data_IF_015493362056
#
_entry.id   IF_015493362056
#
_cell.length_a   1.000
_cell.length_b   1.000
_cell.length_c   1.000
_cell.angle_alpha   90.00
_cell.angle_beta   90.00
_cell.angle_gamma   90.00
#
_symmetry.space_group_name_H-M   'P 1'
#
loop_
_entity.id
_entity.type
_entity.pdbx_description
1 polymer ?
#
# COMPACT_ATOMS: atom_id res chain seq x y z
N UNK A 1 33.48 -22.49 -5.41
CA UNK A 1 33.84 -21.72 -3.63
C UNK A 1 33.74 -20.30 -4.41
N UNK A 2 32.75 -19.48 -4.31
CA UNK A 2 32.25 -17.90 -4.51
C UNK A 2 33.38 -17.59 -3.32
N UNK A 3 34.00 -16.25 -3.26
CA UNK A 3 34.68 -15.49 -1.93
C UNK A 3 32.91 -14.89 -1.27
N UNK A 4 33.51 -14.46 -0.16
CA UNK A 4 32.36 -13.80 0.33
C UNK A 4 32.63 -12.23 -0.18
N UNK A 5 31.13 -11.73 -0.69
CA UNK A 5 31.40 -10.05 -0.74
C UNK A 5 30.84 -9.61 0.19
N UNK A 6 32.31 -8.58 0.60
CA UNK A 6 31.84 -7.55 1.50
C UNK A 6 31.12 -6.08 1.19
N UNK A 7 30.04 -6.53 0.05
CA UNK A 7 29.19 -5.22 -0.63
C UNK A 7 28.00 -5.28 0.45
N UNK A 8 27.13 -4.36 0.17
CA UNK A 8 26.03 -4.19 0.70
C UNK A 8 25.08 -4.21 -0.65
N UNK A 9 24.16 -5.47 -0.90
CA UNK A 9 23.17 -5.26 -1.88
C UNK A 9 21.77 -5.57 -1.21
N UNK A 10 20.99 -4.18 -0.83
CA UNK A 10 19.57 -4.46 -0.58
C UNK A 10 18.46 -3.73 -1.83
N UNK A 11 17.91 -5.07 -1.76
CA UNK A 11 17.02 -4.86 -3.24
C UNK A 11 15.74 -5.14 -2.66
N UNK A 12 14.59 -4.30 -3.02
CA UNK A 12 13.32 -4.47 -3.11
C UNK A 12 12.97 -4.05 -1.32
N UNK A 13 13.71 -3.22 -0.31
CA UNK A 13 13.55 -2.99 1.33
C UNK A 13 11.67 -2.36 0.58
N UNK A 14 11.18 -2.71 1.58
CA UNK A 14 9.47 -1.70 2.07
C UNK A 14 10.37 -0.53 2.50
N UNK A 15 10.18 0.44 2.10
CA UNK A 15 10.25 2.23 2.64
C UNK A 15 8.97 2.85 2.52
N UNK A 16 8.74 3.67 4.19
CA UNK A 16 8.22 4.54 4.11
C UNK A 16 8.97 6.03 4.14
N UNK A 17 7.89 7.09 3.27
CA UNK A 17 8.83 8.08 2.67
C UNK A 17 8.23 9.03 3.43
N UNK A 18 8.74 10.09 4.16
CA UNK A 18 8.36 11.07 4.51
C UNK A 18 9.02 12.37 3.84
N UNK A 19 7.32 13.37 3.35
CA UNK A 19 7.71 13.88 2.46
C UNK A 19 6.99 15.74 3.64
N UNK A 20 7.06 16.78 2.75
CA UNK A 20 6.43 17.60 3.68
C UNK A 20 5.28 18.25 2.10
N UNK A 21 4.12 18.06 2.67
CA UNK A 21 2.65 18.32 2.32
C UNK A 21 2.55 20.21 2.14
N UNK A 22 1.60 20.62 0.96
CA UNK A 22 1.56 22.36 0.65
C UNK A 22 1.34 22.32 1.70
N UNK A 23 0.82 22.21 2.77
CA UNK A 23 0.06 23.14 3.98
C UNK A 23 1.26 22.65 5.01
N UNK A 24 2.76 22.58 4.84
CA UNK A 24 4.18 22.76 5.75
C UNK A 24 4.06 21.36 6.72
N UNK A 25 3.14 20.31 6.47
CA UNK A 25 2.96 19.17 7.32
C UNK A 25 3.80 18.05 6.91
N UNK A 26 4.45 17.30 8.06
CA UNK A 26 4.79 16.22 7.49
C UNK A 26 3.99 15.07 7.31
N UNK A 27 3.91 14.80 6.22
CA UNK A 27 3.15 13.72 5.75
C UNK A 27 4.07 12.12 5.41
N UNK A 28 3.36 10.91 5.30
CA UNK A 28 4.18 9.97 5.16
C UNK A 28 3.42 9.28 4.24
N UNK A 29 4.25 8.37 3.31
CA UNK A 29 3.69 7.71 2.10
C UNK A 29 2.67 5.97 2.41
N UNK A 30 1.19 6.31 1.87
CA UNK A 30 0.37 5.00 2.19
C UNK A 30 0.82 3.99 1.33
N UNK A 31 0.26 2.86 1.20
CA UNK A 31 0.40 2.00 0.71
C UNK A 31 -0.98 1.80 -0.40
N UNK A 32 -1.91 2.68 -0.13
CA UNK A 32 -3.32 3.38 -0.79
C UNK A 32 -2.26 4.17 -1.92
N UNK A 33 -1.12 5.12 -1.74
CA UNK A 33 -0.72 5.83 -2.86
C UNK A 33 -0.33 5.28 -3.63
N UNK A 34 0.24 4.12 -3.47
CA UNK A 34 1.42 3.47 -4.75
C UNK A 34 1.17 2.36 -4.48
N UNK A 35 0.27 1.25 -5.41
CA UNK A 35 0.07 -0.26 -5.11
C UNK A 35 1.03 -1.26 -4.59
N UNK A 36 1.05 -1.05 -3.81
CA UNK A 36 1.84 -2.19 -2.88
C UNK A 36 3.35 -1.37 -2.34
N UNK A 37 2.94 -0.31 -1.90
CA UNK A 37 4.02 0.75 -1.15
C UNK A 37 5.32 1.29 -2.00
N UNK A 38 6.18 1.90 -1.63
CA UNK A 38 7.64 2.28 -2.01
C UNK A 38 8.65 1.16 -1.77
N UNK A 39 9.86 1.09 -2.49
CA UNK A 39 10.81 0.14 -2.22
C UNK A 39 11.97 0.71 -2.37
N UNK A 40 12.93 0.46 -1.99
CA UNK A 40 14.58 1.48 -1.65
C UNK A 40 15.20 -0.11 -2.10
N UNK A 41 15.90 -0.09 -3.00
CA UNK A 41 17.12 -0.62 -3.54
C UNK A 41 18.77 0.19 -2.79
N UNK A 42 19.31 -0.11 -2.71
CA UNK A 42 20.58 0.20 -2.04
C UNK A 42 21.89 -0.89 -2.65
N UNK A 43 22.81 -0.53 -3.03
CA UNK A 43 24.24 -0.99 -3.79
C UNK A 43 25.14 -0.66 -3.16
N UNK A 44 25.76 -0.84 -3.02
CA UNK A 44 27.47 -0.72 -2.54
C UNK A 44 28.33 -1.80 -2.42
N UNK A 45 29.57 -1.10 -2.97
CA UNK A 45 30.65 -2.59 -3.53
C UNK A 45 31.88 -1.88 -2.50
N UNK A 46 32.56 -2.54 -2.36
CA UNK A 46 34.11 -2.79 -1.62
C UNK A 46 35.36 -1.69 -2.52
N UNK A 47 34.72 -1.52 -3.87
CA UNK A 47 35.03 -0.21 -4.85
C UNK A 47 34.86 0.90 -4.38
N UNK A 48 34.25 1.45 -3.43
CA UNK A 48 33.35 2.71 -3.07
C UNK A 48 32.67 3.02 -4.37
N UNK A 49 31.75 2.26 -4.92
CA UNK A 49 30.49 2.76 -5.84
C UNK A 49 29.35 2.41 -5.15
N UNK A 50 28.24 3.19 -5.59
CA UNK A 50 27.12 3.17 -4.67
C UNK A 50 25.97 3.02 -5.91
N UNK A 51 24.79 2.92 -5.51
CA UNK A 51 23.67 3.31 -6.09
C UNK A 51 22.30 3.61 -4.81
N UNK A 52 21.70 4.27 -5.12
CA UNK A 52 20.66 4.36 -4.02
C UNK A 52 19.34 4.77 -5.46
N UNK A 53 17.98 4.08 -4.98
CA UNK A 53 17.36 3.71 -6.06
C UNK A 53 16.53 3.70 -5.28
N UNK A 54 14.97 4.30 -5.23
CA UNK A 54 13.88 5.01 -4.54
C UNK A 54 12.64 4.33 -5.63
N UNK A 55 11.90 2.88 -5.90
CA UNK A 55 10.73 2.78 -6.75
C UNK A 55 9.55 2.83 -6.35
N UNK A 56 8.78 3.02 -6.88
CA UNK A 56 7.31 3.14 -6.72
C UNK A 56 6.42 2.56 -7.70
N UNK A 57 5.88 1.53 -7.77
CA UNK A 57 4.70 0.89 -8.50
C UNK A 57 3.24 1.85 -8.78
N UNK A 58 2.97 1.23 -9.97
CA UNK A 58 1.79 2.39 -10.89
C UNK A 58 1.60 1.92 -12.24
N UNK A 59 0.53 1.92 -12.60
CA UNK A 59 -0.21 1.65 -13.58
C UNK A 59 -0.49 2.89 -14.66
N UNK A 60 0.16 3.48 -15.46
CA UNK A 60 0.38 4.18 -16.80
C UNK A 60 -1.28 4.50 -17.72
N UNK A 61 -1.40 5.05 -18.37
CA UNK A 61 -3.01 5.28 -19.19
C UNK A 61 -2.26 4.79 -20.23
N UNK A 62 -1.24 4.54 -21.07
CA UNK A 62 -0.79 3.83 -22.07
C UNK A 62 -0.82 2.35 -22.07
N UNK A 63 -0.54 1.90 -20.54
CA UNK A 63 -0.17 0.13 -20.25
C UNK A 63 -1.00 0.25 -18.98
N UNK A 64 -2.56 -0.15 -19.08
CA UNK A 64 -3.20 -0.41 -18.02
C UNK A 64 -2.85 -1.18 -17.39
N UNK A 65 -2.63 -2.30 -17.71
CA UNK A 65 -2.46 -3.89 -17.54
C UNK A 65 -1.19 -4.13 -17.34
N UNK A 66 0.00 -3.45 -17.35
CA UNK A 66 0.87 -3.43 -17.05
C UNK A 66 1.73 -2.55 -15.54
N UNK A 67 2.51 -3.67 -14.06
CA UNK A 67 2.37 -2.60 -13.42
C UNK A 67 3.77 -1.65 -13.55
N UNK A 68 4.33 -0.46 -13.89
CA UNK A 68 5.30 -0.07 -14.15
C UNK A 68 5.72 0.79 -13.20
N UNK A 69 6.82 0.91 -12.92
CA UNK A 69 7.88 1.17 -11.49
C UNK A 69 8.10 3.08 -12.06
N UNK A 70 8.11 3.89 -11.63
CA UNK A 70 8.92 5.26 -11.37
C UNK A 70 9.88 5.15 -10.58
N UNK A 71 10.58 5.73 -10.59
CA UNK A 71 12.21 5.79 -10.25
C UNK A 71 12.38 7.13 -9.67
N UNK A 72 13.24 7.36 -8.31
CA UNK A 72 13.75 8.29 -7.74
C UNK A 72 15.49 8.07 -7.52
N UNK A 73 15.87 8.27 -8.29
CA UNK A 73 17.50 7.93 -8.05
C UNK A 73 18.80 9.39 -7.71
N UNK A 74 18.81 8.65 -6.46
CA UNK A 74 19.95 9.33 -5.19
C UNK A 74 21.23 9.29 -5.96
N UNK A 75 22.00 9.72 -6.43
CA UNK A 75 23.16 9.70 -6.75
C UNK A 75 24.44 10.04 -5.43
N UNK A 76 25.19 8.58 -5.24
CA UNK A 76 25.88 8.99 -4.09
C UNK A 76 26.50 10.24 -4.04
N UNK A 77 26.93 10.88 -5.64
CA UNK A 77 28.43 12.20 -5.57
C UNK A 77 27.32 13.34 -4.71
N UNK A 78 25.66 12.88 -4.77
CA UNK A 78 24.98 13.88 -4.33
C UNK A 78 24.70 14.24 -2.91
N UNK A 79 25.31 13.15 -2.20
CA UNK A 79 24.95 12.51 -0.69
C UNK A 79 26.71 13.30 -0.19
N UNK A 80 26.14 14.45 0.55
CA UNK A 80 26.54 15.05 1.85
C UNK A 80 26.79 14.56 2.77
N UNK A 81 25.72 14.04 3.38
CA UNK A 81 25.68 13.29 4.74
C UNK A 81 24.30 12.04 4.55
N UNK A 82 24.75 11.03 5.06
CA UNK A 82 23.69 9.88 5.06
C UNK A 82 23.23 10.26 6.78
N UNK A 83 22.79 10.36 7.50
CA UNK A 83 21.99 9.84 9.36
C UNK A 83 21.27 8.61 9.06
N UNK A 84 22.05 7.38 9.50
CA UNK A 84 21.48 6.71 10.04
C UNK A 84 20.49 6.80 11.87
N UNK A 85 19.43 6.51 11.90
CA UNK A 85 19.05 6.39 13.66
C UNK A 85 17.88 5.68 13.71
N UNK A 86 18.30 4.52 14.60
CA UNK A 86 17.09 3.90 15.23
C UNK A 86 16.50 4.91 16.43
N UNK A 87 15.21 5.45 15.93
CA UNK A 87 14.12 6.14 16.52
C UNK A 87 13.01 5.48 17.70
N UNK A 88 13.08 5.40 18.55
CA UNK A 88 11.89 4.85 19.49
C UNK A 88 11.04 5.66 19.36
N UNK A 89 11.12 6.86 18.49
CA UNK A 89 9.83 7.76 18.48
C UNK A 89 9.20 7.66 16.95
N UNK A 90 9.09 6.18 16.79
CA UNK A 90 8.84 6.41 15.12
C UNK A 90 7.44 6.70 14.84
N UNK A 91 6.80 7.70 13.87
CA UNK A 91 4.97 8.20 13.99
C UNK A 91 4.48 7.03 13.66
N UNK A 92 3.42 6.51 14.28
CA UNK A 92 2.35 5.83 13.84
C UNK A 92 2.08 5.36 13.02
N UNK A 93 1.96 6.21 11.58
CA UNK A 93 1.83 6.06 10.50
C UNK A 93 2.88 5.01 9.75
N UNK A 94 3.38 4.94 10.29
CA UNK A 94 4.94 4.33 9.83
C UNK A 94 4.99 2.73 10.60
N UNK A 95 4.36 3.00 11.67
CA UNK A 95 4.60 1.30 12.68
C UNK A 95 3.75 0.82 12.42
N UNK A 96 2.62 1.26 11.70
CA UNK A 96 1.47 0.44 11.10
C UNK A 96 1.78 -0.12 10.02
N UNK A 97 2.81 0.54 9.24
CA UNK A 97 3.33 -0.09 8.12
C UNK A 97 4.30 -0.80 7.99
N UNK A 98 5.66 -0.63 8.94
CA UNK A 98 6.82 -1.49 8.88
C UNK A 98 7.08 -2.49 10.21
N UNK A 99 6.29 -2.10 11.12
CA UNK A 99 6.36 -2.72 12.66
C UNK A 99 7.55 -2.48 13.65
N UNK A 100 8.42 -2.81 14.14
CA UNK A 100 9.02 -2.74 15.36
C UNK A 100 10.77 -2.28 15.15
N UNK A 101 10.60 -3.12 13.74
CA UNK A 101 12.39 -3.21 13.89
C UNK A 101 12.68 -1.66 13.01
N UNK A 102 12.55 -0.36 13.17
CA UNK A 102 12.62 0.26 11.88
C UNK A 102 13.65 1.37 11.84
N UNK A 103 14.41 1.18 11.05
CA UNK A 103 15.80 2.66 10.99
C UNK A 103 15.24 3.92 9.67
N UNK A 104 15.30 5.19 10.85
CA UNK A 104 15.20 6.39 9.70
C UNK A 104 16.52 6.51 9.02
N UNK A 105 16.36 6.76 7.82
CA UNK A 105 17.82 6.71 6.87
C UNK A 105 16.92 8.08 6.53
N UNK A 106 18.02 9.34 6.44
CA UNK A 106 18.05 10.86 6.19
C UNK A 106 19.08 10.88 5.13
N UNK A 107 18.88 10.99 4.13
CA UNK A 107 19.87 11.72 3.52
C UNK A 107 19.83 13.38 3.15
N UNK A 108 20.95 14.12 3.37
CA UNK A 108 21.51 15.35 3.26
C UNK A 108 22.12 14.89 1.40
N UNK A 109 21.48 16.04 0.70
CA UNK A 109 22.10 16.18 -0.65
C UNK A 109 22.29 17.45 -1.38
N UNK A 110 23.84 17.94 -1.52
CA UNK A 110 23.98 19.25 -2.44
C UNK A 110 23.35 19.90 -3.63
N UNK A 111 22.73 18.46 -4.33
CA UNK A 111 21.56 18.93 -4.99
C UNK A 111 20.34 18.06 -5.19
N UNK A 112 18.94 18.31 -6.04
CA UNK A 112 18.18 17.40 -5.63
C UNK A 112 18.25 16.00 -6.66
N UNK A 113 18.03 14.94 -5.96
CA UNK A 113 17.78 14.04 -6.66
C UNK A 113 17.35 13.95 -8.17
N UNK A 114 17.17 12.72 -8.58
CA UNK A 114 16.97 12.79 -10.23
C UNK A 114 15.08 11.82 -10.08
N UNK A 115 14.79 12.78 -11.10
CA UNK A 115 13.52 11.55 -11.14
C UNK A 115 13.25 11.00 -12.24
N UNK A 116 12.92 9.99 -12.52
CA UNK A 116 13.28 8.99 -13.59
C UNK A 116 11.43 8.16 -13.64
N UNK A 117 11.07 8.59 -15.51
CA UNK A 117 10.14 8.07 -15.59
C UNK A 117 9.86 7.05 -17.37
N UNK A 118 9.22 6.51 -17.18
CA UNK A 118 9.07 5.79 -18.70
C UNK A 118 9.43 7.51 -20.01
N UNK A 119 10.05 6.61 -21.12
CA UNK A 119 10.21 7.78 -22.04
C UNK A 119 9.01 8.50 -22.95
N UNK A 120 7.73 7.11 -22.93
CA UNK A 120 6.38 7.11 -23.42
C UNK A 120 5.53 7.94 -22.26
N UNK A 121 4.46 8.01 -22.76
CA UNK A 121 3.21 9.05 -21.70
C UNK A 121 3.54 7.81 -20.31
N UNK A 122 3.87 8.56 -19.30
CA UNK A 122 4.03 8.14 -17.87
C UNK A 122 3.14 8.40 -17.08
N UNK A 123 1.89 9.47 -17.77
CA UNK A 123 0.88 9.77 -16.89
C UNK A 123 0.30 8.62 -15.88
N UNK A 124 -0.16 8.43 -14.96
CA UNK A 124 -0.92 7.54 -14.34
C UNK A 124 -2.25 7.00 -14.97
N UNK A 125 -2.96 6.32 -14.99
CA UNK A 125 -4.05 6.12 -15.44
C UNK A 125 -5.68 6.64 -14.60
N UNK A 126 -5.25 6.40 -13.05
CA UNK A 126 -6.38 7.02 -12.27
C UNK A 126 -6.04 8.06 -11.56
N UNK A 127 -6.47 9.15 -10.81
CA UNK A 127 -6.64 10.11 -9.92
C UNK A 127 -5.84 9.47 -8.64
N UNK A 128 -6.39 8.35 -8.35
CA UNK A 128 -5.40 7.58 -7.21
C UNK A 128 -4.23 8.20 -7.02
N UNK A 129 -3.32 8.28 -7.80
CA UNK A 129 -1.72 8.48 -7.84
C UNK A 129 -1.66 9.91 -7.47
N UNK A 130 -2.78 10.72 -7.30
CA UNK A 130 -2.57 12.05 -7.33
C UNK A 130 -1.40 12.56 -5.96
N UNK A 131 -1.96 11.46 -4.94
CA UNK A 131 -1.22 11.37 -3.82
C UNK A 131 0.40 11.39 -4.14
N UNK A 132 0.40 10.22 -4.34
CA UNK A 132 1.80 10.21 -4.60
C UNK A 132 2.69 10.99 -5.82
N UNK A 133 2.35 11.54 -6.42
CA UNK A 133 2.67 12.43 -7.31
C UNK A 133 3.08 13.99 -6.95
N UNK A 134 2.09 14.24 -5.80
CA UNK A 134 2.28 14.86 -4.97
C UNK A 134 3.79 14.76 -3.90
N UNK A 135 3.88 13.90 -3.62
CA UNK A 135 5.07 13.16 -2.82
C UNK A 135 6.21 13.15 -3.77
N UNK A 136 5.90 13.23 -4.78
CA UNK A 136 7.22 12.36 -5.45
C UNK A 136 7.56 14.36 -6.67
N UNK A 137 6.48 14.86 -6.48
CA UNK A 137 6.91 16.36 -6.71
C UNK A 137 7.96 17.27 -5.24
N UNK A 138 7.17 16.72 -3.97
CA UNK A 138 7.97 17.55 -3.40
C UNK A 138 9.30 16.27 -3.10
N UNK A 139 9.71 15.64 -2.88
CA UNK A 139 10.92 15.04 -2.96
C UNK A 139 11.90 15.90 -4.02
N UNK A 140 11.55 15.66 -5.41
CA UNK A 140 12.81 16.14 -6.32
C UNK A 140 13.19 17.56 -6.06
N UNK A 141 11.99 18.12 -5.32
CA UNK A 141 12.10 19.64 -4.74
C UNK A 141 13.32 19.55 -3.61
N UNK A 142 13.25 19.05 -2.70
CA UNK A 142 14.12 18.39 -1.73
C UNK A 142 15.13 17.84 -1.68
N UNK A 143 16.04 18.99 -0.91
CA UNK A 143 17.61 18.32 -0.72
C UNK A 143 17.51 17.80 0.30
N UNK A 144 17.17 17.23 0.89
CA UNK A 144 16.61 16.20 2.41
C UNK A 144 15.38 15.25 2.20
N UNK A 145 16.01 13.84 1.88
CA UNK A 145 14.76 12.82 2.03
C UNK A 145 15.08 11.75 2.90
N UNK A 146 13.77 11.47 3.68
CA UNK A 146 13.83 10.87 4.65
C UNK A 146 12.93 9.71 4.46
N UNK A 147 13.66 8.27 4.73
CA UNK A 147 13.25 7.12 4.51
C UNK A 147 13.54 6.35 6.38
N UNK A 148 12.23 5.77 5.81
CA UNK A 148 12.04 4.73 7.10
C UNK A 148 11.76 2.96 6.55
N UNK A 149 12.87 2.46 6.93
CA UNK A 149 13.15 0.99 6.54
C UNK A 149 13.19 0.00 7.68
N UNK A 150 12.25 -0.75 7.39
CA UNK A 150 12.10 -2.13 7.85
C UNK A 150 13.68 -3.06 8.29
N UNK A 151 13.57 -3.89 9.05
CA UNK A 151 14.94 -5.03 8.73
C UNK A 151 16.11 -4.54 8.63
N UNK A 152 16.73 -3.41 8.91
CA UNK A 152 18.04 -2.86 8.31
C UNK A 152 19.29 -2.76 9.42
N UNK A 153 19.82 -3.81 9.76
CA UNK A 153 20.81 -3.52 10.98
C UNK A 153 22.15 -2.57 10.21
N UNK A 154 22.33 -1.66 11.79
CA UNK A 154 23.17 -0.42 11.68
C UNK A 154 24.25 -0.87 10.80
N UNK A 155 24.77 -1.82 11.49
CA UNK A 155 26.25 -2.74 11.55
C UNK A 155 26.64 -2.51 9.77
N UNK A 156 25.41 -3.00 9.39
CA UNK A 156 25.31 -3.04 7.51
C UNK A 156 25.68 -1.81 6.83
N UNK A 157 25.06 -1.11 7.54
CA UNK A 157 25.07 0.51 7.02
C UNK A 157 26.36 1.46 7.07
N UNK A 158 26.93 1.36 8.25
CA UNK A 158 27.90 1.77 8.72
C UNK A 158 29.35 2.20 7.14
N UNK A 159 29.87 1.05 6.81
CA UNK A 159 30.64 1.26 5.94
C UNK A 159 30.33 1.93 4.67
N UNK A 160 29.18 2.41 4.38
CA UNK A 160 28.58 2.83 3.51
C UNK A 160 28.70 4.34 3.93
N UNK A 161 28.32 4.58 5.31
CA UNK A 161 28.20 6.05 5.89
C UNK A 161 29.24 6.28 6.02
N UNK A 162 30.53 5.60 6.62
CA UNK A 162 31.78 5.61 6.27
C UNK A 162 32.84 6.63 4.73
N UNK A 163 32.66 5.87 3.92
CA UNK A 163 32.59 5.81 2.51
C UNK A 163 32.06 7.03 1.88
N UNK A 164 30.80 7.38 2.40
CA UNK A 164 30.19 8.73 2.26
C UNK A 164 30.86 10.14 3.00
N UNK A 165 30.79 9.87 3.73
CA UNK A 165 31.45 10.82 5.14
C UNK A 165 32.79 11.21 4.33
N UNK A 166 33.89 10.52 4.31
CA UNK A 166 34.89 10.30 3.92
C UNK A 166 35.32 11.28 2.16
N UNK A 167 34.09 11.16 1.18
CA UNK A 167 34.05 11.52 0.04
C UNK A 167 34.69 10.64 -0.70
N UNK A 168 34.01 10.38 -2.14
CA UNK A 168 34.90 9.35 -3.26
C UNK A 168 33.67 8.41 -3.87
N UNK A 169 32.55 8.23 -3.00
CA UNK A 169 32.01 7.23 -3.72
C UNK A 169 31.02 7.58 -4.68
N UNK A 170 31.37 6.55 -5.84
CA UNK A 170 30.74 6.99 -7.44
C UNK A 170 29.28 6.11 -7.37
N UNK A 171 28.26 6.96 -8.76
CA UNK A 171 27.54 5.98 -8.99
C UNK A 171 27.90 4.82 -9.90
N UNK A 172 27.38 3.50 -9.44
CA UNK A 172 27.15 2.16 -10.33
C UNK A 172 26.72 2.53 -11.75
N UNK A 173 27.41 2.96 -12.66
CA UNK A 173 26.82 2.89 -14.06
C UNK A 173 25.92 1.78 -14.33
N UNK A 174 26.30 0.29 -14.40
CA UNK A 174 25.13 -0.38 -14.89
C UNK A 174 23.74 -0.16 -14.43
N UNK A 175 23.68 0.35 -12.84
CA UNK A 175 22.21 0.36 -12.31
C UNK A 175 21.65 1.95 -13.09
N UNK A 176 22.22 2.80 -13.93
CA UNK A 176 22.25 3.88 -14.28
C UNK A 176 21.57 3.93 -15.60
N UNK A 177 22.30 2.96 -16.40
CA UNK A 177 21.80 2.94 -17.55
C UNK A 177 20.29 3.24 -17.82
N UNK A 178 19.68 4.30 -18.89
CA UNK A 178 17.93 4.69 -18.80
C UNK A 178 18.09 3.96 -19.75
N UNK A 179 18.93 3.65 -20.85
CA UNK A 179 18.25 3.36 -22.04
C UNK A 179 17.92 1.78 -21.93
N UNK A 180 18.93 0.65 -20.70
CA UNK A 180 17.83 -0.18 -20.52
C UNK A 180 16.49 -0.36 -19.69
N UNK A 181 16.68 0.69 -18.96
CA UNK A 181 15.10 0.72 -18.58
C UNK A 181 13.91 0.42 -18.81
N UNK A 182 12.74 0.09 -18.29
CA UNK A 182 11.02 -0.18 -19.05
C UNK A 182 11.41 -0.99 -19.97
N UNK A 183 12.08 -2.34 -19.84
CA UNK A 183 12.10 -3.41 -21.04
C UNK A 183 12.86 -2.90 -22.08
N UNK A 184 13.61 -2.16 -21.81
CA UNK A 184 14.24 -1.04 -23.47
C UNK A 184 13.66 -0.03 -24.68
N UNK A 185 12.54 0.45 -23.29
CA UNK A 185 11.82 1.33 -23.99
C UNK A 185 12.70 2.95 -23.56
N UNK A 186 13.44 2.49 -22.36
CA UNK A 186 14.51 3.98 -22.07
C UNK A 186 13.64 4.20 -21.28
N UNK A 187 14.13 4.98 -20.35
CA UNK A 187 13.53 6.04 -18.91
C UNK A 187 14.38 7.44 -19.29
N UNK A 188 13.42 8.61 -18.90
CA UNK A 188 13.70 10.26 -19.24
C UNK A 188 13.97 10.50 -17.74
N UNK A 189 15.10 11.31 -17.18
CA UNK A 189 14.99 12.24 -16.18
C UNK A 189 14.38 13.27 -16.25
N UNK A 190 12.92 13.78 -15.17
CA UNK A 190 12.04 14.90 -15.64
C UNK A 190 12.85 15.93 -14.72
N UNK A 191 12.97 16.96 -15.89
CA UNK A 191 13.51 18.31 -15.62
C UNK A 191 12.64 19.24 -15.35
N UNK A 192 11.40 19.85 -15.82
CA UNK A 192 10.20 20.60 -15.79
C UNK A 192 9.43 19.72 -14.97
N UNK A 193 9.48 19.91 -13.23
CA UNK A 193 8.68 18.99 -12.47
C UNK A 193 7.39 19.71 -11.99
N UNK A 194 7.39 21.00 -12.38
CA UNK A 194 6.09 21.85 -12.96
C UNK A 194 5.03 21.42 -13.52
N UNK A 195 5.17 21.25 -14.88
CA UNK A 195 4.69 20.20 -15.86
C UNK A 195 4.00 19.04 -15.49
N UNK A 196 4.15 18.43 -14.57
CA UNK A 196 3.51 16.95 -13.80
C UNK A 196 2.05 17.11 -13.58
N UNK A 197 1.70 17.92 -13.14
CA UNK A 197 0.41 18.36 -12.76
C UNK A 197 -0.45 19.24 -13.59
N UNK A 198 -1.19 18.77 -14.57
CA UNK A 198 -2.05 20.01 -14.97
C UNK A 198 -2.69 20.58 -14.53
N UNK A 199 -3.10 21.88 -13.65
CA UNK A 199 -3.98 22.78 -12.93
C UNK A 199 -5.16 22.39 -13.14
N UNK A 200 -6.25 21.68 -12.17
CA UNK A 200 -7.11 21.47 -12.49
C UNK A 200 -8.35 21.35 -13.40
N UNK A 201 -8.70 19.73 -13.91
CA UNK A 201 -9.85 19.97 -14.03
C UNK A 201 -10.89 19.94 -12.74
N UNK A 202 -11.57 21.71 -13.17
CA UNK A 202 -12.96 21.72 -12.76
C UNK A 202 -14.01 20.73 -13.46
N UNK A 203 -14.13 19.75 -12.92
CA UNK A 203 -15.52 19.04 -13.90
C UNK A 203 -16.60 19.98 -13.91
N UNK A 204 -17.35 19.98 -14.28
CA UNK A 204 -18.49 20.78 -14.39
C UNK A 204 -19.60 19.71 -13.70
N UNK A 205 -20.08 20.48 -12.82
CA UNK A 205 -21.49 20.00 -12.13
C UNK A 205 -21.97 19.36 -12.70
N UNK A 206 -22.43 17.89 -12.02
CA UNK A 206 -23.66 16.92 -12.72
C UNK A 206 -24.76 17.10 -12.08
N UNK A 207 -26.08 17.59 -12.47
CA UNK A 207 -26.92 17.67 -11.96
C UNK A 207 -27.80 16.12 -11.20
N UNK A 208 -28.36 16.40 -10.20
CA UNK A 208 -28.99 15.69 -9.21
C UNK A 208 -29.98 14.64 -9.56
N UNK A 209 -30.31 13.44 -8.82
CA UNK A 209 -31.16 12.70 -9.62
C UNK A 209 -32.84 12.45 -9.60
N UNK A 210 -33.74 12.76 -10.85
CA UNK A 210 -34.85 12.53 -10.72
C UNK A 210 -35.49 11.34 -10.80
N UNK A 211 -36.21 10.40 -10.31
CA UNK A 211 -37.06 9.26 -10.53
C UNK A 211 -37.15 8.29 -11.58
N UNK A 212 -37.02 6.95 -11.07
CA UNK A 212 -37.36 5.94 -11.50
C UNK A 212 -38.39 5.39 -12.08
N UNK A 213 -39.05 5.06 -12.74
CA UNK A 213 -40.31 4.71 -13.37
C UNK A 213 -40.13 3.00 -13.94
N UNK A 214 -41.09 2.26 -13.43
CA UNK A 214 -40.88 0.71 -14.10
C UNK A 214 -41.72 0.37 -15.10
N UNK A 215 -40.94 -0.39 -15.99
CA UNK A 215 -42.10 -1.32 -17.29
C UNK A 215 -41.30 -2.31 -17.68
N UNK A 216 -42.07 -3.82 -17.11
CA UNK A 216 -42.33 -4.35 -18.39
C UNK A 216 -41.42 -5.16 -19.55
N UNK A 217 -41.24 -6.63 -19.47
CA UNK A 217 -40.80 -7.63 -20.70
C UNK A 217 -41.37 -8.04 -21.51
N UNK A 218 -41.61 -8.52 -21.87
CA UNK A 218 -40.00 -9.13 -23.11
C UNK A 218 -41.38 -8.79 -24.49
N UNK A 219 -40.79 -9.36 -25.71
CA UNK A 219 -41.31 -9.82 -27.15
C UNK A 219 -40.31 -10.33 -28.20
N UNK A 220 -40.99 -11.53 -28.27
CA UNK A 220 -40.67 -12.60 -29.24
C UNK A 220 -40.43 -12.11 -31.05
N UNK A 221 -39.49 -12.87 -31.68
CA UNK A 221 -39.45 -13.19 -33.06
C UNK A 221 -40.76 -12.29 -33.99
N UNK A 222 -40.07 -11.83 -34.68
CA UNK A 222 -40.23 -12.04 -36.40
C UNK A 222 -39.48 -11.46 -37.96
N UNK A 223 -39.15 -12.44 -38.65
CA UNK A 223 -38.72 -12.45 -39.57
C UNK A 223 -38.83 -11.50 -40.78
N UNK A 224 -37.93 -10.67 -41.68
CA UNK A 224 -37.85 -10.48 -42.96
C UNK A 224 -36.71 -9.66 -43.58
N UNK A 225 -35.76 -10.71 -44.49
CA UNK A 225 -35.43 -10.03 -45.85
C UNK A 225 -34.65 -9.24 -45.76
N UNK A 226 -33.74 -9.54 -46.81
CA UNK A 226 -33.06 -8.77 -47.94
C UNK A 226 -31.55 -7.79 -48.23
N UNK A 227 -30.47 -8.01 -48.84
CA UNK A 227 -29.66 -6.76 -48.98
C UNK A 227 -28.64 -7.45 -48.95
N UNK A 228 -28.27 -8.20 -50.21
CA UNK A 228 -26.60 -8.38 -50.89
C UNK A 228 -26.05 -7.16 -51.12
N UNK A 229 -24.55 -6.90 -50.35
CA UNK A 229 -23.66 -6.28 -50.53
C UNK A 229 -22.33 -6.40 -49.94
N UNK A 230 -21.22 -7.20 -50.82
CA UNK A 230 -19.89 -7.37 -50.63
C UNK A 230 -19.07 -6.41 -51.13
N UNK A 231 -17.38 -6.26 -50.47
CA UNK A 231 -16.66 -5.01 -50.99
C UNK A 231 -16.15 -5.40 -51.99
N UNK A 232 -15.28 -4.55 -52.47
CA UNK A 232 -14.79 -4.01 -54.29
C UNK A 232 -13.11 -4.60 -53.97
N UNK A 233 -13.02 -5.15 -55.16
CA UNK A 233 -10.67 -5.52 -55.42
C UNK A 233 -10.68 -4.54 -55.96
N UNK A 234 -9.32 -4.56 -56.01
CA UNK A 234 -8.56 -3.50 -56.91
C UNK A 234 -7.64 -3.79 -58.16
N UNK A 235 -7.42 -3.15 -58.62
CA UNK A 235 -6.64 -2.93 -59.80
C UNK A 235 -5.72 -3.60 -60.51
N UNK A 236 -5.00 -4.01 -61.70
CA UNK A 236 -3.93 -4.16 -61.79
C UNK A 236 -3.43 -3.16 -63.17
N UNK A 237 -2.06 -3.28 -63.85
CA UNK A 237 -1.73 -1.68 -64.87
C UNK A 237 -1.29 -2.75 -65.67
N UNK A 238 -1.72 -1.84 -67.20
CA UNK A 238 -0.74 -2.14 -68.63
C UNK A 238 -0.58 -3.00 -69.37
N UNK A 239 -1.09 -2.45 -70.71
CA UNK A 239 -1.20 -3.07 -72.49
C UNK A 239 0.40 -3.61 -73.15
N UNK A 240 0.25 -4.21 -73.89
CA UNK A 240 1.21 -4.08 -75.00
C UNK A 240 0.64 -3.51 -76.22
N UNK A 241 1.65 -2.89 -77.23
CA UNK A 241 1.61 -2.25 -78.45
C UNK A 241 0.96 -3.20 -79.50
N UNK A 242 0.75 -2.23 -80.65
CA UNK A 242 0.30 -2.24 -81.77
C UNK A 242 0.74 -2.36 -83.11
N UNK A 243 0.27 -3.81 -83.67
CA UNK A 243 0.61 -3.50 -84.71
C UNK A 243 0.56 -2.55 -86.09
N UNK A 244 1.14 -2.63 -87.13
CA UNK A 244 1.35 -0.97 -88.19
C UNK A 244 0.98 -1.85 -89.05
N UNK A 245 0.11 -1.17 -90.38
CA UNK A 245 -0.29 -0.95 -91.45
C UNK A 245 0.59 -1.12 -92.24
N UNK A 246 -0.50 -1.87 -93.01
CA UNK A 246 -0.32 -2.36 -94.98
C UNK A 246 -0.59 -0.56 -95.86
N UNK A 247 0.46 -0.16 -96.53
CA UNK A 247 0.27 0.70 -97.30
C UNK A 247 1.45 1.12 -98.88
N UNK A 248 0.38 0.87 -99.73
CA UNK A 248 0.91 0.92 -101.26
C UNK A 248 2.21 1.03 -102.15
N UNK A 249 2.74 0.51 -102.97
CA UNK A 249 2.70 0.73 -104.23
C UNK A 249 3.85 1.46 -105.23
N UNK A 250 4.18 0.78 -106.05
CA UNK A 250 5.11 1.20 -107.52
C UNK A 250 5.18 0.92 -107.98
N UNK A 251 5.18 0.74 -109.89
CA UNK A 251 5.12 0.34 -110.88
C UNK A 251 6.54 0.80 -111.28
N UNK A 252 7.03 -0.19 -112.34
CA UNK A 252 8.02 -0.05 -113.20
C UNK A 252 8.47 -1.27 -114.33
N UNK A 253 7.73 -0.37 -115.48
CA UNK A 253 7.85 -1.86 -117.23
C UNK A 253 9.10 -1.76 -117.44
N UNK A 254 9.24 -2.64 -118.28
CA UNK A 254 10.57 -2.79 -119.56
C UNK A 254 11.67 -3.64 -118.83
N UNK A 255 12.22 -4.70 -119.52
CA UNK A 255 12.27 -4.78 -120.75
C UNK A 255 12.94 -6.58 -121.14
N UNK A 256 12.51 -7.32 -122.44
CA UNK A 256 12.88 -8.30 -122.62
C UNK A 256 13.90 -7.92 -123.63
N UNK A 257 15.32 -9.20 -123.73
CA UNK A 257 15.48 -9.59 -124.90
C UNK A 257 15.65 -10.55 -125.62
N UNK A 258 15.84 -10.58 -126.77
CA UNK A 258 15.93 -11.95 -127.49
C UNK A 258 16.85 -13.09 -128.07
N UNK A 259 16.56 -13.89 -127.61
CA UNK A 259 16.86 -15.50 -128.63
C UNK A 259 18.33 -15.09 -129.37
N UNK A 260 19.66 -16.45 -128.86
CA UNK A 260 19.60 -16.99 -130.27
C UNK A 260 20.32 -18.00 -129.03
N UNK A 261 20.07 -19.57 -129.53
CA UNK A 261 20.57 -20.47 -129.46
C UNK A 261 22.38 -21.14 -129.27
N UNK A 262 22.04 -21.75 -128.28
CA UNK A 262 23.02 -22.46 -128.34
C UNK A 262 22.69 -23.53 -127.19
N UNK A 263 22.24 -25.16 -127.98
CA UNK A 263 22.58 -26.31 -126.66
C UNK A 263 21.64 -26.94 -125.74
N UNK A 264 21.20 -28.08 -125.69
CA UNK A 264 20.42 -28.89 -124.83
C UNK A 264 21.12 -28.79 -123.42
N UNK A 265 22.13 -28.45 -123.51
CA UNK A 265 23.16 -28.07 -121.89
C UNK A 265 22.16 -26.95 -120.74
N UNK A 266 21.92 -25.88 -121.99
CA UNK A 266 20.98 -24.86 -121.16
C UNK A 266 19.66 -25.10 -120.54
N UNK A 267 18.89 -25.49 -121.26
CA UNK A 267 17.91 -26.07 -120.53
C UNK A 267 17.84 -26.73 -119.72
N UNK A 268 18.81 -27.53 -119.37
CA UNK A 268 19.25 -28.36 -118.15
C UNK A 268 20.23 -28.08 -117.43
N UNK A 269 20.90 -26.78 -117.47
CA UNK A 269 21.47 -25.61 -116.96
C UNK A 269 20.07 -24.82 -115.78
N UNK A 270 19.05 -24.50 -116.80
CA UNK A 270 17.96 -23.88 -115.86
C UNK A 270 17.42 -24.52 -114.85
N UNK A 271 16.70 -25.83 -115.33
CA UNK A 271 16.22 -26.70 -114.59
C UNK A 271 16.98 -27.00 -113.72
N UNK A 272 18.35 -27.43 -113.53
CA UNK A 272 18.90 -27.54 -112.72
C UNK A 272 18.83 -26.54 -111.36
N UNK A 273 19.58 -25.14 -111.90
CA UNK A 273 19.03 -23.75 -111.53
C UNK A 273 17.86 -23.65 -110.72
N UNK A 274 16.78 -23.93 -111.34
CA UNK A 274 15.25 -23.93 -110.69
C UNK A 274 15.51 -24.86 -109.31
N UNK A 275 15.71 -26.06 -109.59
CA UNK A 275 16.00 -26.87 -108.75
C UNK A 275 16.62 -26.61 -107.22
N UNK A 276 17.59 -26.21 -107.77
CA UNK A 276 19.12 -26.03 -106.45
C UNK A 276 18.17 -24.86 -105.55
N UNK A 277 17.56 -23.77 -106.60
CA UNK A 277 16.84 -22.52 -105.81
C UNK A 277 15.73 -22.89 -104.57
N UNK A 278 14.93 -24.27 -105.53
CA UNK A 278 13.31 -24.60 -105.01
C UNK A 278 14.09 -25.28 -103.60
N UNK A 279 15.16 -26.04 -103.81
CA UNK A 279 15.75 -27.13 -102.34
C UNK A 279 16.67 -25.84 -101.60
N UNK A 280 16.92 -24.87 -101.94
CA UNK A 280 17.62 -23.74 -101.27
C UNK A 280 16.68 -23.05 -100.52
N UNK A 281 15.26 -22.49 -101.06
CA UNK A 281 14.52 -22.07 -100.27
C UNK A 281 13.76 -23.34 -99.19
N UNK A 282 13.77 -24.20 -99.93
CA UNK A 282 13.17 -25.34 -98.65
C UNK A 282 14.03 -25.78 -97.72
N UNK A 283 15.07 -25.45 -97.74
CA UNK A 283 16.55 -26.12 -96.69
C UNK A 283 16.14 -24.65 -96.50
N UNK A 284 15.86 -22.96 -96.50
CA UNK A 284 15.91 -22.22 -95.35
C UNK A 284 14.35 -22.37 -94.49
N UNK A 285 13.69 -22.45 -95.30
CA UNK A 285 12.45 -22.77 -94.42
C UNK A 285 12.10 -24.18 -93.11
N UNK A 286 12.62 -25.07 -93.40
CA UNK A 286 13.30 -25.76 -92.64
C UNK A 286 14.28 -25.65 -91.89
N UNK A 287 15.16 -24.74 -92.24
CA UNK A 287 15.89 -24.39 -91.41
C UNK A 287 15.48 -23.32 -89.78
N UNK A 288 14.48 -22.52 -90.55
CA UNK A 288 13.28 -21.14 -89.57
C UNK A 288 12.65 -22.28 -89.09
N UNK A 289 11.42 -23.37 -89.31
CA UNK A 289 11.01 -24.20 -88.65
C UNK A 289 11.52 -24.50 -87.55
N UNK A 290 12.84 -25.08 -88.01
CA UNK A 290 13.64 -25.66 -86.89
C UNK A 290 13.90 -25.01 -85.77
N UNK A 291 14.30 -23.84 -86.40
CA UNK A 291 14.52 -22.74 -85.24
C UNK A 291 13.30 -22.11 -83.96
N UNK A 292 12.22 -21.81 -85.11
CA UNK A 292 11.04 -21.53 -84.48
C UNK A 292 10.93 -23.03 -83.37
N UNK A 293 10.64 -24.02 -83.78
CA UNK A 293 10.81 -25.33 -82.46
C UNK A 293 11.68 -25.33 -81.53
N UNK A 294 12.89 -24.97 -82.03
CA UNK A 294 13.67 -24.64 -80.97
C UNK A 294 13.54 -24.01 -79.55
N UNK A 295 12.49 -22.77 -80.10
CA UNK A 295 12.26 -21.24 -79.25
C UNK A 295 10.90 -21.71 -78.47
N UNK A 296 9.92 -21.92 -79.16
CA UNK A 296 8.84 -22.82 -78.55
C UNK A 296 9.27 -24.10 -77.48
N UNK A 297 9.85 -24.88 -77.90
CA UNK A 297 10.41 -25.67 -76.93
C UNK A 297 11.22 -25.11 -75.66
N UNK A 298 11.96 -23.99 -75.64
CA UNK A 298 12.75 -23.56 -74.73
C UNK A 298 11.40 -22.72 -73.73
N UNK A 299 10.59 -21.88 -74.49
CA UNK A 299 9.63 -21.39 -74.18
C UNK A 299 8.34 -22.38 -73.03
N UNK A 300 8.31 -23.74 -73.56
CA UNK A 300 7.42 -24.40 -72.94
C UNK A 300 8.53 -24.80 -71.68
N UNK A 301 9.72 -25.20 -71.75
CA UNK A 301 10.34 -25.83 -70.66
C UNK A 301 10.29 -24.42 -69.74
N UNK A 302 10.45 -23.32 -69.94
CA UNK A 302 10.31 -22.18 -68.74
C UNK A 302 9.27 -22.29 -68.33
N UNK A 303 8.48 -22.08 -69.35
CA UNK A 303 6.89 -22.41 -68.61
C UNK A 303 6.47 -23.28 -67.13
N UNK A 304 7.29 -24.71 -67.53
CA UNK A 304 6.88 -25.69 -66.89
C UNK A 304 8.07 -25.06 -65.82
N UNK A 305 8.95 -24.64 -65.89
CA UNK A 305 10.19 -24.58 -64.47
C UNK A 305 9.18 -23.28 -63.85
N UNK A 306 8.50 -22.42 -64.00
CA UNK A 306 7.53 -20.83 -63.38
C UNK A 306 6.06 -21.88 -63.03
N UNK A 307 5.68 -22.93 -63.93
CA UNK A 307 4.77 -23.85 -62.98
C UNK A 307 5.20 -24.63 -61.76
N UNK A 308 6.42 -24.94 -62.01
CA UNK A 308 6.49 -25.59 -60.86
C UNK A 308 6.96 -24.81 -59.59
N UNK A 309 7.83 -23.76 -59.89
CA UNK A 309 8.02 -22.83 -58.83
C UNK A 309 6.57 -22.31 -57.97
N UNK A 310 5.64 -21.56 -59.00
CA UNK A 310 4.12 -21.60 -58.49
C UNK A 310 3.56 -22.55 -57.70
N UNK A 311 4.13 -23.41 -58.04
CA UNK A 311 2.99 -25.08 -57.42
C UNK A 311 3.84 -25.06 -56.04
N UNK A 312 4.95 -25.09 -56.15
CA UNK A 312 6.08 -25.07 -54.65
C UNK A 312 5.73 -24.01 -54.05
N UNK A 313 5.36 -22.49 -54.25
CA UNK A 313 5.54 -21.14 -53.66
C UNK A 313 3.83 -21.89 -52.67
N UNK A 314 2.92 -22.34 -53.99
CA UNK A 314 1.27 -22.30 -52.64
C UNK A 314 1.60 -23.51 -52.31
N UNK A 315 2.15 -24.58 -52.01
CA UNK A 315 2.63 -25.61 -51.01
C UNK A 315 3.21 -24.86 -49.58
N UNK A 316 4.17 -23.67 -49.73
CA UNK A 316 4.35 -23.17 -48.89
C UNK A 316 3.90 -22.31 -47.71
N UNK A 317 2.62 -21.55 -48.85
CA UNK A 317 1.63 -20.77 -48.45
C UNK A 317 0.53 -21.75 -47.96
N UNK A 318 0.38 -22.54 -48.11
CA UNK A 318 -1.01 -23.56 -47.89
C UNK A 318 -0.50 -23.96 -46.27
N UNK A 319 1.15 -24.14 -46.09
CA UNK A 319 1.84 -24.84 -44.63
C UNK A 319 1.89 -23.55 -43.51
N UNK A 320 2.17 -22.74 -44.32
CA UNK A 320 2.00 -21.26 -43.20
C UNK A 320 0.79 -21.41 -42.71
N UNK A 321 -0.15 -21.18 -43.93
CA UNK A 321 -1.85 -20.90 -43.08
C UNK A 321 -2.10 -22.31 -42.65
N UNK A 322 -1.83 -23.07 -42.00
CA UNK A 322 -1.99 -24.51 -41.49
C UNK A 322 -1.64 -23.77 -40.14
N UNK A 323 0.07 -23.26 -40.06
CA UNK A 323 0.77 -23.07 -38.88
C UNK A 323 -0.10 -21.83 -38.53
N UNK A 324 -0.86 -20.82 -38.95
CA UNK A 324 -1.25 -19.64 -38.10
C UNK A 324 -2.51 -20.00 -38.16
N UNK A 325 -3.39 -20.74 -38.06
CA UNK A 325 -4.59 -21.85 -38.19
C UNK A 325 -4.14 -22.54 -36.15
N UNK A 326 -3.24 -23.11 -36.75
CA UNK A 326 -2.95 -23.79 -35.25
C UNK A 326 -2.45 -22.70 -33.96
N UNK A 327 -1.54 -21.82 -34.32
CA UNK A 327 -1.35 -20.84 -33.39
C UNK A 327 -2.58 -20.06 -33.13
N UNK A 328 -3.74 -19.65 -33.75
CA UNK A 328 -4.75 -19.13 -33.56
C UNK A 328 -5.96 -19.48 -33.18
N UNK A 329 -5.44 -21.41 -33.11
CA UNK A 329 -7.11 -22.08 -31.64
C UNK A 329 -5.49 -22.04 -30.71
N UNK A 330 -4.66 -22.37 -30.59
CA UNK A 330 -3.50 -21.93 -29.29
C UNK A 330 -4.16 -20.70 -28.67
N UNK A 331 -3.62 -19.39 -28.71
CA UNK A 331 -4.15 -18.49 -28.34
C UNK A 331 -5.80 -18.32 -28.00
N UNK A 332 -6.71 -19.02 -28.41
CA UNK A 332 -7.84 -18.99 -28.22
C UNK A 332 -8.53 -19.86 -27.17
N UNK A 333 -7.50 -20.78 -26.85
CA UNK A 333 -7.93 -21.46 -25.43
C UNK A 333 -6.70 -20.91 -24.37
N UNK A 334 -5.53 -20.06 -24.46
CA UNK A 334 -4.83 -19.37 -23.87
C UNK A 334 -6.02 -18.39 -23.03
N UNK A 335 -6.49 -17.70 -24.21
CA UNK A 335 -7.25 -16.71 -24.23
C UNK A 335 -8.66 -17.23 -23.09
N UNK A 336 -9.35 -18.55 -23.36
CA UNK A 336 -10.26 -19.45 -22.89
C UNK A 336 -9.84 -19.13 -21.26
N UNK A 337 -8.71 -19.70 -20.90
CA UNK A 337 -7.95 -19.70 -20.13
C UNK A 337 -8.39 -19.02 -18.77
N UNK A 338 -7.13 -17.81 -19.69
CA UNK A 338 -6.62 -16.41 -18.83
C UNK A 338 -8.03 -16.15 -18.47
N UNK A 339 -9.39 -16.24 -19.03
CA UNK A 339 -10.72 -15.74 -18.49
C UNK A 339 -11.46 -16.62 -17.09
N UNK A 340 -11.04 -17.49 -17.16
CA UNK A 340 -11.41 -18.48 -15.93
C UNK A 340 -10.75 -18.49 -14.75
N UNK A 341 -9.55 -17.78 -15.38
CA UNK A 341 -8.69 -17.38 -13.64
C UNK A 341 -8.99 -16.09 -13.71
N UNK A 342 -9.52 -15.22 -13.95
CA UNK A 342 -9.88 -14.05 -13.98
C UNK A 342 -11.11 -14.18 -13.21
N UNK A 343 -12.10 -15.00 -13.79
CA UNK A 343 -13.11 -15.30 -12.88
C UNK A 343 -13.18 -16.01 -11.57
N UNK A 344 -12.32 -16.76 -11.44
CA UNK A 344 -11.75 -17.06 -9.99
C UNK A 344 -11.28 -16.26 -8.94
N UNK A 345 -10.07 -15.33 -9.37
CA UNK A 345 -10.14 -14.70 -9.13
C UNK A 345 -10.82 -13.36 -8.43
N UNK A 346 -11.68 -13.15 -9.11
CA UNK A 346 -12.89 -11.92 -8.72
C UNK A 346 -13.97 -12.77 -7.83
N UNK A 347 -13.97 -14.10 -7.81
CA UNK A 347 -14.93 -14.86 -6.56
C UNK A 347 -13.98 -14.91 -5.47
N UNK A 348 -12.63 -15.45 -5.40
CA UNK A 348 -11.96 -14.67 -4.29
C UNK A 348 -11.81 -13.46 -3.86
N UNK A 349 -12.11 -12.50 -4.38
CA UNK A 349 -12.38 -11.51 -4.11
C UNK A 349 -13.13 -10.79 -3.46
N UNK A 350 -14.30 -11.42 -4.17
CA UNK A 350 -15.83 -11.65 -3.66
C UNK A 350 -15.83 -11.89 -2.05
N UNK A 351 -15.62 -13.52 -1.84
CA UNK A 351 -15.69 -13.82 -0.55
C UNK A 351 -14.28 -13.30 0.47
N UNK A 352 -13.16 -12.49 0.18
CA UNK A 352 -12.71 -11.90 0.92
C UNK A 352 -13.29 -10.78 1.07
N UNK A 353 -13.79 -10.11 0.86
CA UNK A 353 -14.83 -9.25 0.99
C UNK A 353 -16.04 -9.42 2.02
N UNK A 354 -16.39 -10.52 1.84
CA UNK A 354 -17.65 -11.15 3.13
C UNK A 354 -16.88 -11.39 4.26
N UNK A 355 -15.54 -12.18 4.06
CA UNK A 355 -15.15 -12.32 5.50
C UNK A 355 -14.70 -10.60 6.08
N UNK A 356 -14.24 -10.11 5.45
CA UNK A 356 -13.91 -8.58 6.37
C UNK A 356 -14.61 -8.11 6.90
N UNK A 357 -16.31 -8.06 5.89
CA UNK A 357 -17.54 -7.05 6.20
C UNK A 357 -18.18 -8.04 7.95
N UNK A 358 -17.81 -9.37 7.64
CA UNK A 358 -17.58 -10.48 8.95
C UNK A 358 -17.40 -9.86 9.74
N UNK A 359 -16.03 -9.72 9.85
CA UNK A 359 -14.51 -9.68 11.16
C UNK A 359 -15.04 -8.08 11.34
N UNK A 360 -15.55 -7.29 10.72
CA UNK A 360 -15.92 -5.66 11.12
C UNK A 360 -16.98 -5.70 11.78
N UNK A 361 -18.16 -6.29 11.76
CA UNK A 361 -19.11 -7.23 12.29
C UNK A 361 -19.29 -7.30 14.01
N UNK A 362 -18.04 -8.29 13.71
CA UNK A 362 -17.71 -9.38 15.07
C UNK A 362 -16.55 -7.95 15.80
N UNK A 363 -16.31 -7.13 15.37
CA UNK A 363 -15.55 -6.23 16.04
C UNK A 363 -16.19 -4.99 16.58
N UNK A 364 -17.12 -4.73 15.77
CA UNK A 364 -18.60 -3.99 15.94
C UNK A 364 -19.07 -4.78 17.39
N UNK A 365 -19.61 -5.91 17.94
CA UNK A 365 -19.88 -6.35 18.72
C UNK A 365 -19.18 -6.69 19.97
N UNK A 366 -17.96 -6.92 19.74
CA UNK A 366 -17.09 -6.77 20.78
C UNK A 366 -17.11 -5.42 21.60
N UNK A 367 -16.54 -4.67 20.93
CA UNK A 367 -16.46 -2.81 21.45
C UNK A 367 -17.81 -2.51 22.32
N UNK A 368 -18.84 -2.85 21.91
CA UNK A 368 -20.41 -3.11 22.47
C UNK A 368 -20.32 -3.76 23.53
N UNK A 369 -19.69 -5.14 23.67
CA UNK A 369 -19.78 -6.00 25.10
C UNK A 369 -18.76 -5.35 25.66
N UNK A 370 -16.99 -4.90 25.13
CA UNK A 370 -16.42 -4.05 26.06
C UNK A 370 -16.94 -2.49 26.72
N UNK A 371 -17.59 -2.10 25.86
CA UNK A 371 -18.39 -0.64 26.32
C UNK A 371 -19.28 -0.89 27.75
N UNK A 372 -20.30 -1.99 27.80
CA UNK A 372 -21.12 -2.27 28.40
C UNK A 372 -20.69 -2.68 30.07
N UNK A 373 -19.21 -4.08 29.64
CA UNK A 373 -18.22 -4.29 30.97
C UNK A 373 -18.13 -3.00 31.84
N UNK A 374 -17.55 -2.00 30.90
CA UNK A 374 -16.58 -0.65 31.79
C UNK A 374 -17.61 0.09 32.09
N UNK A 375 -18.90 0.30 31.67
CA UNK A 375 -20.19 0.84 32.38
C UNK A 375 -20.71 0.06 33.48
N UNK A 376 -20.46 -1.51 33.72
CA UNK A 376 -20.73 -2.11 34.79
C UNK A 376 -19.58 -1.97 35.65
N UNK A 377 -18.66 -1.97 35.12
CA UNK A 377 -17.09 -1.28 36.25
C UNK A 377 -17.49 -0.35 37.01
N UNK A 378 -17.68 1.00 36.30
CA UNK A 378 -17.92 2.12 36.68
C UNK A 378 -19.03 2.16 37.76
N UNK A 379 -20.71 1.22 37.64
CA UNK A 379 -21.53 1.31 38.58
C UNK A 379 -20.95 0.55 39.72
N UNK A 380 -20.28 -0.36 39.52
CA UNK A 380 -20.09 -1.11 40.92
C UNK A 380 -19.01 -0.03 41.86
N UNK A 381 -17.97 0.68 40.67
CA UNK A 381 -17.26 1.59 41.41
C UNK A 381 -17.77 2.98 41.92
N UNK A 382 -18.85 3.12 41.58
CA UNK A 382 -19.56 3.76 41.95
C UNK A 382 -20.47 3.73 43.32
N UNK A 383 -20.97 2.71 43.54
CA UNK A 383 -21.39 1.76 44.40
C UNK A 383 -20.85 1.46 45.97
N UNK A 384 -19.47 1.14 45.54
CA UNK A 384 -18.54 0.19 46.58
C UNK A 384 -18.71 1.41 47.59
N UNK A 385 -18.24 2.91 47.36
CA UNK A 385 -18.34 4.06 48.44
C UNK A 385 -19.70 4.39 48.91
N UNK A 386 -20.69 3.90 48.63
CA UNK A 386 -21.95 4.52 49.33
C UNK A 386 -22.09 3.28 50.24
N UNK A 387 -21.65 2.07 49.86
CA UNK A 387 -21.98 0.96 50.56
C UNK A 387 -20.91 1.09 51.75
N UNK A 388 -19.55 1.34 51.56
CA UNK A 388 -18.39 1.69 52.87
C UNK A 388 -18.97 2.95 53.68
N UNK A 389 -19.38 3.92 53.03
CA UNK A 389 -19.91 5.05 54.05
C UNK A 389 -20.88 4.59 54.67
N UNK A 390 -21.67 4.02 54.27
CA UNK A 390 -23.12 3.19 54.82
C UNK A 390 -22.74 2.17 56.24
N UNK A 391 -21.73 1.39 55.71
CA UNK A 391 -21.19 0.61 56.99
C UNK A 391 -20.56 1.03 58.37
N UNK A 392 -19.68 2.46 57.25
CA UNK A 392 -19.33 3.33 58.60
C UNK A 392 -20.04 4.15 59.21
N UNK A 393 -21.39 4.70 58.88
CA UNK A 393 -22.24 5.27 59.75
C UNK A 393 -22.70 4.44 60.92
N UNK A 394 -23.60 2.95 60.45
CA UNK A 394 -23.60 1.99 60.94
C UNK A 394 -23.06 1.87 62.27
N UNK A 395 -22.01 1.64 62.05
CA UNK A 395 -20.53 1.31 63.14
C UNK A 395 -20.88 2.67 63.80
N UNK A 396 -20.59 3.47 63.32
CA UNK A 396 -20.25 4.98 64.21
C UNK A 396 -21.38 5.34 64.94
N UNK A 397 -22.78 4.89 64.52
CA UNK A 397 -23.96 5.40 65.32
C UNK A 397 -23.87 3.99 66.32
N UNK A 398 -23.58 2.73 66.74
CA UNK A 398 -23.60 1.60 67.51
C UNK A 398 -22.55 1.92 68.51
N UNK A 399 -21.14 3.19 68.25
CA UNK A 399 -20.13 3.07 68.95
C UNK A 399 -20.83 4.30 70.10
N UNK A 400 -21.73 5.38 69.11
CA UNK A 400 -22.09 6.71 70.35
C UNK A 400 -23.40 6.05 71.02
N UNK A 401 -23.71 5.06 70.06
CA UNK A 401 -25.09 4.54 71.62
C UNK A 401 -24.76 3.70 72.69
N UNK A 402 -23.79 2.55 72.22
CA UNK A 402 -22.88 2.00 72.90
C UNK A 402 -21.79 3.17 74.19
N UNK A 403 -21.49 3.85 74.17
CA UNK A 403 -20.30 4.97 74.51
C UNK A 403 -22.15 5.83 75.25
N UNK A 404 -23.11 6.08 74.91
CA UNK A 404 -23.99 6.93 75.78
C UNK A 404 -24.37 5.59 77.17
N UNK A 405 -24.96 4.38 76.82
CA UNK A 405 -24.82 3.71 77.51
C UNK A 405 -24.47 3.43 78.72
N UNK A 406 -22.89 3.21 78.07
CA UNK A 406 -21.50 3.28 79.20
C UNK A 406 -21.73 5.04 80.02
N UNK A 407 -21.44 6.08 79.76
CA UNK A 407 -21.17 7.42 80.48
C UNK A 407 -22.89 7.32 81.35
N UNK A 408 -23.79 6.95 80.66
CA UNK A 408 -24.71 7.08 81.94
C UNK A 408 -25.10 5.99 82.74
N UNK A 409 -24.88 4.51 82.30
CA UNK A 409 -24.18 3.85 83.60
C UNK A 409 -23.09 3.82 84.09
N UNK A 410 -22.12 5.19 84.39
CA UNK A 410 -21.18 5.61 84.99
C UNK A 410 -21.69 6.28 85.91
N UNK A 411 -22.15 7.29 85.44
CA UNK A 411 -23.34 8.64 86.21
C UNK A 411 -24.07 8.16 87.28
N UNK A 412 -24.76 6.80 86.67
CA UNK A 412 -25.71 6.04 87.80
C UNK A 412 -25.42 5.19 89.17
N UNK A 413 -23.59 4.97 88.69
CA UNK A 413 -22.93 4.24 89.96
C UNK A 413 -22.09 5.41 90.70
N UNK A 414 -21.84 6.52 89.84
CA UNK A 414 -21.41 7.51 90.71
C UNK A 414 -22.30 8.54 91.93
N UNK A 415 -23.64 8.47 91.46
CA UNK A 415 -24.56 9.11 91.65
C UNK A 415 -25.12 8.26 93.60
N UNK A 416 -24.96 6.81 92.77
CA UNK A 416 -25.13 5.97 94.20
C UNK A 416 -23.78 5.95 94.63
N UNK A 417 -22.95 6.18 94.65
CA UNK A 417 -21.68 5.78 95.38
C UNK A 417 -22.09 7.05 96.29
N UNK A 418 -21.80 8.39 95.73
CA UNK A 418 -21.43 9.70 96.28
C UNK A 418 -22.92 9.57 97.83
N UNK A 419 -24.85 9.05 97.00
CA UNK A 419 -25.51 8.95 97.96
C UNK A 419 -25.37 7.99 99.25
N UNK A 420 -24.53 7.00 98.67
CA UNK A 420 -23.73 5.91 99.94
C UNK A 420 -22.89 6.39 101.05
N UNK A 421 -22.04 7.06 100.00
CA UNK A 421 -21.28 8.05 101.40
C UNK A 421 -21.14 8.76 101.71
N UNK A 422 -22.52 9.55 101.46
CA UNK A 422 -23.20 10.85 102.12
C UNK A 422 -24.06 10.39 103.41
N UNK A 423 -24.34 9.16 103.18
CA UNK A 423 -25.39 8.49 104.24
C UNK A 423 -24.66 7.98 105.19
N UNK A 424 -23.57 6.96 104.78
CA UNK A 424 -22.32 6.25 105.46
C UNK A 424 -21.84 7.80 106.71
N UNK A 425 -21.40 8.77 105.98
CA UNK A 425 -20.61 10.02 106.81
C UNK A 425 -21.60 10.93 107.66
N UNK A 426 -23.01 10.58 107.19
CA UNK A 426 -23.86 11.38 108.34
C UNK A 426 -24.40 10.44 109.75
N UNK A 427 -24.39 9.20 109.29
CA UNK A 427 -24.32 8.05 110.25
C UNK A 427 -23.16 8.38 111.10
N UNK A 428 -22.04 8.48 110.78
CA UNK A 428 -20.50 8.36 111.55
C UNK A 428 -20.79 9.54 111.85
N UNK A 429 -20.80 10.60 111.46
CA UNK A 429 -21.09 12.42 111.97
C UNK A 429 -22.27 11.89 112.99
N UNK A 430 -23.54 11.61 112.72
CA UNK A 430 -24.72 11.15 113.98
C UNK A 430 -24.04 10.93 115.01
N UNK A 431 -23.64 9.85 115.14
CA UNK A 431 -22.72 8.82 116.04
C UNK A 431 -21.91 9.43 116.88
N UNK A 432 -20.83 10.18 116.12
CA UNK A 432 -19.87 10.92 116.85
C UNK A 432 -20.33 12.31 117.37
N UNK A 433 -21.19 13.18 117.33
CA UNK A 433 -21.85 14.20 117.58
C UNK A 433 -22.62 13.29 119.08
N UNK A 434 -22.97 12.12 119.28
CA UNK A 434 -23.84 11.59 120.43
C UNK A 434 -22.83 11.51 121.19
N UNK A 435 -21.56 10.63 120.82
CA UNK A 435 -20.55 9.98 122.19
C UNK A 435 -19.68 11.52 122.63
N UNK A 436 -19.63 12.34 121.85
CA UNK A 436 -19.32 13.80 122.13
C UNK A 436 -20.23 14.34 123.11
N UNK A 437 -20.92 14.42 122.37
CA UNK A 437 -22.54 15.05 123.66
C UNK A 437 -22.29 14.40 125.00
N UNK A 438 -22.18 13.13 124.52
CA UNK A 438 -22.29 11.92 126.15
C UNK A 438 -21.29 12.47 127.22
N UNK A 439 -19.71 12.38 126.55
CA UNK A 439 -18.71 12.51 126.34
C UNK A 439 -18.64 13.73 127.90
N UNK A 440 -19.09 14.87 127.14
CA UNK A 440 -19.07 16.38 127.68
C UNK A 440 -19.98 16.45 128.87
N UNK A 441 -21.37 15.64 128.65
CA UNK A 441 -22.15 15.49 129.63
C UNK A 441 -22.09 15.12 130.92
N UNK A 442 -21.13 14.23 130.91
CA UNK A 442 -20.69 13.13 131.63
C UNK A 442 -19.05 13.42 132.47
N UNK A 443 -18.73 14.78 131.86
CA UNK A 443 -17.38 15.10 132.71
C UNK A 443 -17.52 16.12 133.25
N UNK A 444 -19.00 17.01 132.48
CA UNK A 444 -19.48 18.19 133.38
C UNK A 444 -20.14 17.20 134.33
N UNK A 445 -21.05 16.22 134.56
CA UNK A 445 -21.63 15.75 135.75
C UNK A 445 -21.06 15.53 136.28
N UNK A 446 -19.16 14.53 136.45
CA UNK A 446 -18.28 14.73 137.05
C UNK A 446 -17.96 15.51 138.31
N UNK A 447 -17.28 16.66 137.15
CA UNK A 447 -16.59 17.90 137.64
C UNK A 447 -17.55 18.80 138.45
N UNK A 448 -19.10 18.88 138.27
CA UNK A 448 -19.81 19.65 138.91
C UNK A 448 -19.86 18.54 140.64
N UNK A 449 -20.06 17.39 140.29
CA UNK A 449 -20.27 16.24 141.13
C UNK A 449 -18.61 16.31 142.51
N UNK A 450 -17.50 16.75 141.65
CA UNK A 450 -16.33 16.88 142.62
C UNK A 450 -16.46 18.38 142.99
N UNK A 451 -16.63 19.53 142.80
CA UNK A 451 -16.95 20.86 142.77
C UNK A 451 -18.33 21.00 144.11
N UNK A 452 -19.29 20.17 144.07
CA UNK A 452 -20.35 19.78 145.21
C UNK A 452 -19.81 19.66 146.41
N UNK A 453 -18.53 18.00 145.81
CA UNK A 453 -18.20 17.36 147.34
C UNK A 453 -17.34 18.38 147.94
N UNK A 454 -16.26 19.05 147.23
CA UNK A 454 -15.37 20.23 147.39
C UNK A 454 -16.33 21.02 148.20
N UNK A 455 -17.60 21.67 148.39
CA UNK A 455 -18.16 22.29 148.74
C UNK A 455 -18.91 21.63 150.03
N UNK A 456 -18.81 20.75 150.21
CA UNK A 456 -19.34 20.07 151.03
C UNK A 456 -18.18 19.85 152.37
N UNK A 457 -16.89 19.39 151.57
CA UNK A 457 -15.73 19.66 152.36
C UNK A 457 -15.54 20.75 153.15
N UNK A 458 -15.32 21.85 152.68
CA UNK A 458 -15.58 23.04 152.66
C UNK A 458 -16.37 23.40 154.05
N UNK A 459 -17.60 22.98 153.70
CA UNK A 459 -18.68 23.40 154.62
C UNK A 459 -18.53 22.88 155.63
N UNK A 460 -18.31 21.09 155.49
CA UNK A 460 -17.87 21.15 156.93
C UNK A 460 -16.48 21.48 157.65
N UNK A 461 -15.26 21.63 157.45
CA UNK A 461 -14.16 23.07 157.74
C UNK A 461 -14.36 24.01 158.10
N UNK A 462 -15.88 24.60 158.12
CA UNK A 462 -16.43 25.63 158.32
C UNK A 462 -16.72 25.58 160.12
N UNK A 463 -17.73 24.62 159.74
CA UNK A 463 -18.44 23.78 160.80
C UNK A 463 -17.61 23.59 162.22
N UNK A 464 -16.59 23.39 161.82
CA UNK A 464 -15.92 22.72 162.93
C UNK A 464 -14.93 24.29 163.35
N UNK A 465 -14.90 24.73 162.92
CA UNK A 465 -13.82 26.50 163.59
C UNK A 465 -15.25 27.36 163.96
N UNK A 466 -16.12 26.80 164.11
CA UNK A 466 -17.50 27.61 165.20
C UNK A 466 -18.01 26.69 166.59
N UNK A 467 -17.76 25.41 166.53
CA UNK A 467 -17.12 24.88 168.06
C UNK A 467 -15.37 24.68 168.30
N UNK A 468 -14.78 25.81 168.89
CA UNK A 468 -14.25 26.07 169.80
C UNK A 468 -14.40 27.32 170.23
N UNK A 469 -14.20 28.05 171.78
CA UNK A 469 -13.42 27.07 172.49
C UNK A 469 -14.00 26.09 173.67
#
# INVERSE_FOLDING_TARGET
>A
MAAPSQGLDISAATVVVEWVDSDGRSAFSSPLDCRGGALLDVYFDTSSKAFFKLRAPYITRLHPRELTSIYLFIPPERVTNLSVERSEDVPQPVREQLGVDIVRLQFHLSRPADFVVPSDDWFPKNTAYGGFLRLMKSLVRSTTITLYVACLSEEQLRPLCDALSHGGVRSMDEHAELGRMYLGRGGRIVTDIDALIPAQATSPEAPDPVQAGPSGAPLQESASKAGEECPPPYPPPFPPPAAYSSDAGSSKKRRRPSSSSDTDEDQTGALKRLVVEMFGKLGQEIRAIKEELRETKQEVSAMREGLRETKQEVSAIKEELRETKEEVHTIKEELRETKEEVRAMREELRETKQEVSAIKEELRETKEELHETKQELRAVQDELPQIRDSCIQYVDRNIVDVRGDMDQQISDILREADANIGLQLDEELTTAKVELRDFITDSLRVTAADIVQRLRDAEVYLDIRFDSP
#
